data_IF_170509178243
#
_entry.id   IF_170509178243
#
_cell.length_a   1.000
_cell.length_b   1.000
_cell.length_c   1.000
_cell.angle_alpha   90.00
_cell.angle_beta   90.00
_cell.angle_gamma   90.00
#
_symmetry.space_group_name_H-M   'P 1'
#
loop_
_entity.id
_entity.type
_entity.pdbx_description
1 polymer ?
#
# COMPACT_ATOMS: atom_id res chain seq x y z
N UNK A 1 -3.31 1.00 -0.26
CA UNK A 1 -1.97 0.45 -0.01
C UNK A 1 -1.75 -0.28 1.35
N UNK A 2 -1.35 -1.62 1.04
CA UNK A 2 -0.95 -1.83 2.43
C UNK A 2 0.14 -2.82 1.83
N UNK A 3 1.48 -3.12 3.09
CA UNK A 3 2.21 -3.77 3.11
C UNK A 3 2.71 -5.02 4.27
N UNK A 4 2.47 -6.01 3.45
CA UNK A 4 3.33 -7.23 4.51
C UNK A 4 4.46 -7.99 4.20
N UNK A 5 4.71 -7.94 5.65
CA UNK A 5 6.60 -8.69 5.94
C UNK A 5 5.27 -9.97 6.46
N UNK A 6 6.08 -11.35 5.69
CA UNK A 6 6.16 -12.72 5.99
C UNK A 6 5.86 -12.53 7.59
N UNK A 7 4.94 -13.35 8.21
CA UNK A 7 5.21 -13.77 9.48
C UNK A 7 4.56 -12.39 9.92
N UNK A 8 3.85 -11.24 9.94
CA UNK A 8 3.55 -9.94 10.62
C UNK A 8 2.22 -9.15 10.15
N UNK A 9 1.61 -8.86 10.38
CA UNK A 9 -0.04 -8.41 10.50
C UNK A 9 0.38 -7.50 9.18
N UNK A 10 -0.24 -7.00 7.94
CA UNK A 10 -0.46 -6.19 7.31
C UNK A 10 -0.61 -4.55 8.03
N UNK A 11 0.11 -3.57 7.19
CA UNK A 11 0.51 -2.42 7.35
C UNK A 11 0.17 -1.34 6.61
N UNK A 12 -0.87 -0.78 7.21
CA UNK A 12 -1.50 0.42 6.04
C UNK A 12 -0.69 1.47 5.67
N UNK A 13 -0.30 1.51 4.02
CA UNK A 13 1.38 2.45 4.34
C UNK A 13 -0.04 3.86 3.73
N UNK A 14 -0.74 3.72 2.85
CA UNK A 14 -1.80 4.78 2.09
C UNK A 14 -3.36 4.58 2.15
N UNK A 15 -4.06 5.42 2.73
CA UNK A 15 -5.21 5.27 2.75
C UNK A 15 -6.42 6.22 2.25
N UNK A 16 -7.46 6.11 2.09
CA UNK A 16 -8.65 7.25 1.28
C UNK A 16 -7.60 7.91 -0.01
N UNK A 17 -6.79 7.15 -1.06
CA UNK A 17 -6.22 7.67 -2.18
C UNK A 17 -5.28 8.40 -2.12
N UNK A 18 -5.15 9.53 -0.88
CA UNK A 18 -3.56 9.76 -0.79
C UNK A 18 -3.24 9.85 0.79
N UNK A 19 -4.12 9.55 1.72
CA UNK A 19 -3.63 9.97 3.11
C UNK A 19 -2.54 8.76 3.67
N UNK A 20 -1.33 9.27 4.18
CA UNK A 20 -0.59 8.72 4.92
C UNK A 20 -0.59 8.52 6.35
N UNK A 21 -0.82 7.49 7.02
CA UNK A 21 -0.98 7.58 8.24
C UNK A 21 0.23 8.05 9.04
N UNK A 22 0.21 8.52 10.27
CA UNK A 22 1.83 8.79 11.12
C UNK A 22 2.68 7.86 11.42
N UNK A 23 3.38 7.52 11.60
CA UNK A 23 4.36 6.57 11.52
C UNK A 23 4.82 5.78 9.72
N UNK A 24 4.83 6.08 9.03
CA UNK A 24 4.78 5.95 7.97
C UNK A 24 5.66 6.37 7.59
N UNK A 25 6.65 6.06 6.86
CA UNK A 25 8.16 6.58 6.01
C UNK A 25 7.73 7.18 5.25
N UNK A 26 8.72 8.43 4.90
CA UNK A 26 8.26 9.03 4.15
C UNK A 26 8.96 8.92 2.54
N UNK A 27 9.44 7.68 2.71
CA UNK A 27 9.40 6.93 1.14
C UNK A 27 8.37 6.35 0.42
N UNK A 28 7.16 6.27 1.26
CA UNK A 28 5.76 6.16 0.45
C UNK A 28 5.26 7.19 -0.17
N UNK A 29 5.01 7.59 -1.25
CA UNK A 29 4.47 8.51 -2.02
C UNK A 29 3.42 8.21 -3.19
N UNK A 30 2.18 8.63 -2.81
CA UNK A 30 1.16 8.42 -3.73
C UNK A 30 0.41 9.69 -4.67
N UNK A 31 0.10 8.68 -6.13
CA UNK A 31 -0.67 9.68 -6.98
C UNK A 31 -1.91 9.08 -7.55
N UNK A 32 -2.69 9.81 -8.02
CA UNK A 32 -4.34 9.07 -8.50
C UNK A 32 -4.59 9.77 -9.77
N UNK A 33 -4.25 9.18 -10.79
CA UNK A 33 -4.84 8.95 -11.79
C UNK A 33 -5.56 8.62 -12.79
N UNK A 34 -6.91 9.52 -12.80
CA UNK A 34 -8.05 9.21 -13.50
C UNK A 34 -9.23 7.82 -12.80
N UNK A 35 -8.44 6.96 -12.17
CA UNK A 35 -9.01 6.03 -11.44
C UNK A 35 -7.75 4.93 -11.09
N UNK A 36 -6.66 5.07 -11.39
CA UNK A 36 -5.24 4.30 -10.91
C UNK A 36 -4.56 5.13 -10.08
N UNK A 37 -4.74 4.13 -8.90
CA UNK A 37 -4.20 4.67 -7.84
C UNK A 37 -2.50 4.29 -8.04
N UNK A 38 -1.37 5.05 -7.82
CA UNK A 38 -0.02 5.21 -8.30
C UNK A 38 0.63 5.36 -6.31
N UNK A 39 1.69 3.96 -6.19
CA UNK A 39 2.36 4.30 -5.02
C UNK A 39 3.39 4.02 -5.29
N UNK A 40 4.40 5.53 -5.16
CA UNK A 40 5.61 5.38 -5.66
C UNK A 40 6.34 5.28 -4.59
N UNK A 41 7.38 4.06 -4.27
CA UNK A 41 8.48 3.53 -3.26
C UNK A 41 10.19 4.61 -3.57
N UNK A 42 10.60 4.81 -2.46
CA UNK A 42 11.73 5.93 -2.84
C UNK A 42 12.85 5.02 -1.93
N UNK A 43 13.91 4.78 -2.53
CA UNK A 43 14.88 4.47 -1.75
C UNK A 43 14.89 2.59 -0.95
N UNK A 44 14.26 1.80 -2.08
CA UNK A 44 13.91 0.61 -1.63
C UNK A 44 15.28 -0.06 -1.35
N UNK A 45 15.48 -0.17 -0.02
CA UNK A 45 16.65 -1.35 0.03
C UNK A 45 16.20 -2.69 0.06
N UNK A 46 16.82 -3.61 -0.62
CA UNK A 46 16.15 -4.81 -0.95
C UNK A 46 16.53 -5.92 0.42
N UNK A 47 15.81 -5.36 1.41
CA UNK A 47 15.94 -5.86 2.62
C UNK A 47 14.82 -6.99 3.34
N UNK A 48 14.01 -7.43 2.41
CA UNK A 48 13.18 -8.34 2.56
C UNK A 48 11.92 -8.09 1.70
N UNK A 49 11.59 -9.58 1.92
CA UNK A 49 10.35 -9.98 0.93
C UNK A 49 9.36 -9.40 1.63
N UNK A 50 8.61 -7.77 1.13
CA UNK A 50 7.53 -7.43 1.49
C UNK A 50 6.72 -7.38 -0.23
N UNK A 51 5.11 -7.89 0.50
CA UNK A 51 4.27 -7.83 -0.23
C UNK A 51 3.33 -6.68 -0.31
N UNK A 52 3.32 -5.89 -1.55
CA UNK A 52 2.50 -4.36 -1.31
C UNK A 52 0.96 -4.85 -2.11
N UNK A 53 0.10 -4.67 -1.47
CA UNK A 53 -1.38 -4.87 -1.89
C UNK A 53 -1.88 -3.48 -2.53
N UNK A 54 -2.80 -3.39 -3.17
CA UNK A 54 -4.11 -2.36 -3.59
C UNK A 54 -5.21 -2.72 -2.94
N UNK A 55 -6.07 -2.05 -2.56
CA UNK A 55 -7.24 -2.52 -2.11
C UNK A 55 -8.10 -1.00 -2.11
N UNK A 56 -9.40 -1.48 -2.31
CA UNK A 56 -10.41 -0.49 -2.52
C UNK A 56 -11.70 -1.09 -1.61
N UNK A 57 -12.37 -0.11 -1.27
CA UNK A 57 -13.88 -0.04 -0.18
C UNK A 57 -14.85 0.42 -1.28
N UNK A 58 -15.66 -0.18 -1.15
CA UNK A 58 -16.98 0.09 -1.65
C UNK A 58 -18.05 0.17 -1.39
N UNK A 59 -17.61 0.02 0.19
CA UNK A 59 -18.80 0.48 1.27
C UNK A 59 -19.27 -1.21 1.34
N UNK A 60 -19.13 -1.88 0.93
CA UNK A 60 -19.70 -3.38 1.31
C UNK A 60 -19.01 -3.77 2.54
N UNK A 61 -19.31 -4.71 3.47
CA UNK A 61 -18.88 -5.37 4.46
C UNK A 61 -17.62 -6.27 3.77
N UNK A 62 -17.12 -6.39 2.64
CA UNK A 62 -15.89 -6.97 1.65
C UNK A 62 -15.03 -5.91 1.30
N UNK A 63 -13.71 -5.81 1.56
CA UNK A 63 -12.88 -4.75 0.82
C UNK A 63 -12.20 -5.65 -0.28
N UNK A 64 -12.58 -4.83 -1.24
CA UNK A 64 -11.12 -5.63 -2.44
C UNK A 64 -9.73 -5.31 -2.43
N UNK A 65 -8.75 -6.46 -3.10
CA UNK A 65 -7.77 -6.88 -2.65
C UNK A 65 -7.02 -6.90 -4.31
N UNK A 66 -6.01 -5.57 -4.81
CA UNK A 66 -5.78 -6.30 -5.72
C UNK A 66 -4.34 -7.32 -5.38
N UNK A 67 -4.38 -7.78 -6.90
CA UNK A 67 -3.52 -9.01 -6.78
C UNK A 67 -1.98 -8.27 -6.06
N UNK A 68 -1.28 -8.14 -5.17
CA UNK A 68 -0.28 -8.11 -4.48
C UNK A 68 0.94 -8.02 -5.54
N UNK A 69 1.90 -7.34 -4.85
CA UNK A 69 3.42 -7.46 -5.80
C UNK A 69 4.35 -7.30 -4.82
N UNK A 70 5.17 -8.21 -5.29
CA UNK A 70 6.84 -8.67 -4.16
C UNK A 70 7.66 -7.09 -4.84
N UNK A 71 8.75 -6.73 -3.68
CA UNK A 71 9.39 -5.92 -4.40
C UNK A 71 10.95 -6.47 -3.70
#
# INVERSE_FOLDING_TARGET
FQQKVPGRDPVTVIYNDNKRPSGIPSQFSESTFSSTNIMTISGVHAKGKTVYFCGSNDGSNAGQHGGGTFM
#
